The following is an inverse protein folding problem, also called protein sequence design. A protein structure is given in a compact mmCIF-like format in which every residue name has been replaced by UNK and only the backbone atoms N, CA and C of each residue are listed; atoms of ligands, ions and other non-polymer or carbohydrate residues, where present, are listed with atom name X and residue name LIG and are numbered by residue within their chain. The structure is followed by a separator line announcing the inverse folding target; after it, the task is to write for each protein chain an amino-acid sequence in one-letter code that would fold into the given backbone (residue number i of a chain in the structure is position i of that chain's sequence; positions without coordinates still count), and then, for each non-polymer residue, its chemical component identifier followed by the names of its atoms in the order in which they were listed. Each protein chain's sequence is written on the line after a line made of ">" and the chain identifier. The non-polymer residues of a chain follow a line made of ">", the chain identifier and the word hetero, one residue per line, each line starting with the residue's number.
data_IF_876710276709
#
_entry.id   IF_876710276709
#
_cell.length_a   1.000
_cell.length_b   1.000
_cell.length_c   1.000
_cell.angle_alpha   90.00
_cell.angle_beta   90.00
_cell.angle_gamma   90.00
#
_symmetry.space_group_name_H-M   'P 1'
#
loop_
_entity.id
_entity.type
_entity.pdbx_description
1 polymer ?
#
# COMPACT_ATOMS: atom_id res chain seq x y z
N UNK A 1 -3.53 -7.85 9.39
CA UNK A 1 -4.38 -6.94 9.47
C UNK A 1 -4.92 -6.53 8.40
N UNK A 2 -6.22 -6.10 7.56
CA UNK A 2 -6.34 -5.53 6.42
C UNK A 2 -5.84 -4.11 6.61
N UNK A 3 -5.24 -3.20 5.48
CA UNK A 3 -4.99 -2.58 5.55
C UNK A 3 -5.10 -1.72 3.91
N UNK A 4 -5.31 -0.51 3.88
CA UNK A 4 -5.38 0.10 2.33
C UNK A 4 -4.05 1.33 2.49
N UNK A 5 -3.65 1.39 1.23
CA UNK A 5 -2.37 1.98 1.10
C UNK A 5 -2.45 3.02 0.22
N UNK A 6 -2.28 4.18 0.16
CA UNK A 6 -2.34 5.18 -1.07
C UNK A 6 -0.80 5.51 -1.69
N UNK A 7 -0.66 5.42 -2.66
CA UNK A 7 0.83 5.40 -3.46
C UNK A 7 1.12 6.96 -4.12
N UNK A 8 2.22 7.40 -4.07
CA UNK A 8 2.48 8.24 -5.23
C UNK A 8 3.04 7.70 -6.61
N UNK A 9 1.97 7.25 -7.55
CA UNK A 9 2.59 7.23 -8.83
C UNK A 9 2.38 8.24 -9.62
N UNK A 10 2.96 9.22 -10.09
CA UNK A 10 3.31 10.15 -10.83
C UNK A 10 2.62 9.57 -12.47
N UNK A 11 1.33 10.54 -12.70
CA UNK A 11 0.93 10.17 -13.59
C UNK A 11 1.53 9.49 -14.61
N UNK A 12 2.55 9.47 -15.21
CA UNK A 12 3.11 8.22 -16.42
C UNK A 12 3.38 6.77 -15.09
N UNK A 13 2.86 6.27 -14.67
CA UNK A 13 2.93 4.92 -14.16
C UNK A 13 2.71 4.04 -14.68
N UNK A 14 4.02 3.91 -15.28
CA UNK A 14 4.27 2.92 -16.24
C UNK A 14 4.44 1.39 -15.67
N UNK A 15 4.00 0.31 -16.17
CA UNK A 15 3.48 -1.19 -15.67
C UNK A 15 4.73 -1.56 -14.87
N UNK A 16 6.34 -1.69 -15.24
CA UNK A 16 7.19 -1.64 -14.71
C UNK A 16 7.39 -1.16 -13.41
N UNK A 17 7.03 0.30 -13.02
CA UNK A 17 6.84 0.84 -11.84
C UNK A 17 6.14 -0.16 -10.95
N UNK A 18 4.93 -0.50 -11.43
CA UNK A 18 3.72 -0.70 -10.34
C UNK A 18 4.32 -2.01 -9.96
N UNK A 19 4.92 -2.86 -11.09
CA UNK A 19 5.54 -4.01 -10.22
C UNK A 19 6.50 -3.73 -8.98
N UNK A 20 7.57 -2.76 -9.34
CA UNK A 20 9.06 -2.72 -8.56
C UNK A 20 7.81 -1.75 -7.06
N UNK A 21 6.79 -1.06 -7.42
CA UNK A 21 6.08 -0.81 -5.83
C UNK A 21 5.66 -2.35 -5.40
N UNK A 22 5.23 -2.75 -5.86
CA UNK A 22 4.56 -4.11 -5.21
C UNK A 22 5.66 -5.19 -4.47
N UNK A 23 6.76 -5.11 -5.29
CA UNK A 23 7.86 -6.04 -4.87
C UNK A 23 8.31 -5.37 -3.55
N UNK A 24 8.40 -4.21 -3.44
CA UNK A 24 8.55 -2.93 -2.06
C UNK A 24 7.98 -3.53 -1.51
N UNK A 25 6.33 -3.07 -1.43
CA UNK A 25 5.62 -3.32 -0.32
C UNK A 25 5.58 -4.90 0.42
N UNK A 26 6.09 -5.92 -0.39
CA UNK A 26 6.23 -7.36 -0.18
C UNK A 26 7.49 -7.23 0.49
N UNK A 27 8.52 -7.02 0.41
CA UNK A 27 9.14 -6.66 0.92
C UNK A 27 9.49 -5.83 2.60
N UNK A 28 8.66 -5.05 2.68
CA UNK A 28 8.24 -4.45 3.48
C UNK A 28 7.53 -5.50 4.63
N UNK A 29 6.94 -6.52 3.95
CA UNK A 29 6.29 -7.23 4.82
C UNK A 29 4.89 -7.68 4.53
N UNK A 30 3.97 -6.68 3.46
CA UNK A 30 2.72 -7.03 3.05
C UNK A 30 2.79 -8.23 2.37
N UNK A 31 1.36 -8.53 2.72
CA UNK A 31 0.79 -10.01 2.38
C UNK A 31 -0.70 -9.86 1.55
N UNK A 32 -0.96 -10.61 0.51
CA UNK A 32 -2.40 -10.69 -0.04
C UNK A 32 -2.90 -9.36 -0.78
N UNK A 33 -1.40 -8.80 -1.37
CA UNK A 33 -2.00 -7.58 -1.83
C UNK A 33 -3.02 -7.79 -3.57
N UNK A 34 -4.27 -6.75 -3.36
CA UNK A 34 -5.14 -6.55 -4.02
C UNK A 34 -4.72 -5.20 -5.05
N UNK A 35 -4.13 -5.54 -6.10
CA UNK A 35 -3.24 -4.41 -6.92
C UNK A 35 -4.52 -3.63 -7.99
N UNK A 36 -5.84 -4.56 -7.84
CA UNK A 36 -6.60 -3.75 -9.09
C UNK A 36 -6.94 -2.43 -8.71
N UNK A 37 -7.05 -1.52 -7.76
CA UNK A 37 -7.37 -0.45 -7.91
C UNK A 37 -5.66 0.64 -7.76
N UNK A 38 -4.50 -0.09 -8.06
CA UNK A 38 -3.55 0.98 -8.36
C UNK A 38 -2.67 1.41 -9.17
N UNK A 39 -3.28 1.14 -10.83
CA UNK A 39 -3.36 1.79 -11.99
C UNK A 39 -4.06 3.24 -11.68
N UNK A 40 -5.48 3.12 -11.50
CA UNK A 40 -6.61 3.95 -11.20
C UNK A 40 -6.57 4.84 -10.37
N UNK A 41 -6.23 4.84 -9.15
CA UNK A 41 -6.55 5.52 -7.60
C UNK A 41 -5.10 5.40 -7.11
N UNK A 42 -3.88 4.63 -7.45
CA UNK A 42 -2.51 4.49 -6.65
C UNK A 42 -2.92 4.08 -5.36
N UNK A 43 -3.59 3.17 -5.19
CA UNK A 43 -4.82 2.24 -4.56
C UNK A 43 -4.27 0.86 -4.44
N UNK A 44 -3.83 0.29 -3.18
CA UNK A 44 -3.13 -0.99 -2.90
C UNK A 44 -4.14 -1.45 -1.28
N UNK A 45 -4.64 -2.59 -1.71
CA UNK A 45 -5.06 -2.94 -0.13
C UNK A 45 -4.32 -4.58 -0.07
N UNK A 46 -4.14 -4.82 1.30
CA UNK A 46 -3.37 -6.13 1.89
C UNK A 46 -3.32 -6.48 3.31
N UNK A 47 -2.54 -7.80 3.42
CA UNK A 47 -2.50 -8.00 4.80
C UNK A 47 -1.36 -7.28 5.25
N UNK A 48 -1.15 -6.71 6.57
CA UNK A 48 0.04 -5.99 7.53
C UNK A 48 0.19 -6.63 8.94
N UNK A 49 1.39 -6.71 9.07
CA UNK A 49 1.15 -7.01 11.07
C UNK A 49 1.34 -5.70 11.69
N UNK A 50 0.78 -5.33 12.27
CA UNK A 50 0.89 -3.91 13.03
C UNK A 50 2.28 -3.48 13.56
N UNK A 51 3.37 -4.18 13.33
CA UNK A 51 4.83 -3.76 13.82
C UNK A 51 5.27 -3.63 12.73
N UNK A 52 4.60 -4.17 11.80
CA UNK A 52 5.19 -3.82 10.12
C UNK A 52 4.60 -2.71 9.45
N UNK A 53 3.47 -2.02 10.02
CA UNK A 53 2.80 -0.37 9.49
C UNK A 53 4.37 0.67 9.35
N UNK A 54 4.88 0.50 10.51
CA UNK A 54 6.03 1.69 10.02
C UNK A 54 7.64 1.47 9.20
N UNK A 55 7.55 0.38 8.74
CA UNK A 55 8.51 -0.10 7.49
C UNK A 55 8.04 -0.17 5.91
N UNK A 56 6.66 -0.34 6.23
CA UNK A 56 5.68 0.41 5.02
C UNK A 56 5.60 2.10 4.63
N UNK A 57 5.26 2.54 5.58
CA UNK A 57 5.46 3.69 6.00
C UNK A 57 6.50 4.40 5.38
N UNK A 58 7.38 3.91 5.68
CA UNK A 58 9.00 4.58 5.74
C UNK A 58 9.38 4.25 3.71
N UNK A 59 8.46 3.38 3.06
CA UNK A 59 8.77 3.69 1.54
C UNK A 59 8.21 5.39 0.68
N UNK A 60 9.28 5.47 0.01
CA UNK A 60 9.04 6.88 -0.74
C UNK A 60 7.92 7.19 -1.47
N UNK A 61 7.19 5.57 -1.87
CA UNK A 61 6.23 5.76 -2.58
C UNK A 61 4.82 5.83 -1.92
N UNK A 62 4.76 5.84 -0.60
CA UNK A 62 3.83 5.68 0.43
C UNK A 62 3.29 6.94 0.67
N UNK A 63 1.59 7.02 0.52
CA UNK A 63 1.47 8.58 1.18
C UNK A 63 0.20 8.29 2.32
N UNK A 64 0.09 7.70 2.41
CA UNK A 64 -0.81 6.99 3.71
C UNK A 64 -0.77 5.28 3.71
N UNK A 65 -1.00 4.95 4.96
CA UNK A 65 -1.48 3.58 5.95
C UNK A 65 -3.01 3.49 6.30
N UNK A 66 -3.72 3.00 5.85
CA UNK A 66 -4.57 3.04 6.95
C UNK A 66 -5.77 1.60 6.89
N UNK A 67 -5.50 1.52 8.59
CA UNK A 67 -5.79 -0.37 9.05
C UNK A 67 -7.51 0.20 8.50
N UNK A 68 -7.81 -0.62 7.90
CA UNK A 68 -9.14 -1.42 7.93
C UNK A 68 -9.47 -2.02 9.09
N UNK A 69 -10.91 -1.12 9.26
CA UNK A 69 -11.55 -1.65 11.28
C UNK A 69 -11.30 -0.67 12.33
N UNK A 70 -10.24 0.35 12.12
CA UNK A 70 -10.13 1.31 13.31
C UNK A 70 -11.69 2.45 12.51
N UNK A 71 -12.82 1.78 12.62
CA UNK A 71 -14.26 2.89 12.95
C UNK A 71 -14.18 3.35 14.30
N UNK A 72 -13.29 4.46 14.22
CA UNK A 72 -13.71 5.35 15.66
C UNK A 72 -15.27 6.11 15.37
N UNK A 73 -15.93 5.27 15.62
CA UNK A 73 -17.58 6.00 15.55
C UNK A 73 -17.28 7.52 16.87
N UNK A 74 -17.17 8.62 15.83
CA UNK A 74 -17.43 9.88 16.72
C UNK A 74 -18.92 10.02 17.66
#
# INVERSE_FOLDING_TARGET
>A
MLVHITLDLTEEATEARADAVLEALHGAGMRDIDARFLKRYALVSGQLEASQIEAVEALDVVKAVEPDGTVTAL
#
